data_IF_770819833018
#
_entry.id   IF_770819833018
#
_cell.length_a   1.000
_cell.length_b   1.000
_cell.length_c   1.000
_cell.angle_alpha   90.00
_cell.angle_beta   90.00
_cell.angle_gamma   90.00
#
_symmetry.space_group_name_H-M   'P 1'
#
loop_
_entity.id
_entity.type
_entity.pdbx_description
1 polymer ?
#
# COMPACT_ATOMS: atom_id res chain seq x y z
N UNK A 1 -21.24 2.20 5.32
CA UNK A 1 -20.52 3.17 4.56
C UNK A 1 -18.94 3.02 4.41
N UNK A 2 -18.15 3.32 3.47
CA UNK A 2 -17.00 2.95 3.64
C UNK A 2 -15.88 4.22 4.38
N UNK A 3 -15.45 4.76 5.61
CA UNK A 3 -15.03 5.72 6.24
C UNK A 3 -13.34 5.63 6.43
N UNK A 4 -12.72 6.75 5.61
CA UNK A 4 -11.22 6.47 5.61
C UNK A 4 -10.65 7.56 6.30
N UNK A 5 -9.79 6.64 7.66
CA UNK A 5 -8.21 7.67 8.20
C UNK A 5 -7.51 7.59 7.70
N UNK A 6 -6.85 8.72 7.43
CA UNK A 6 -5.65 9.11 7.03
C UNK A 6 -4.57 9.51 7.90
N UNK A 7 -3.68 8.99 8.53
CA UNK A 7 -2.57 9.02 9.99
C UNK A 7 -1.41 9.77 9.16
N UNK A 8 -1.00 11.05 9.45
CA UNK A 8 0.27 11.72 8.96
C UNK A 8 1.06 10.32 10.09
N UNK A 9 2.73 10.60 8.72
CA UNK A 9 3.51 9.71 9.70
C UNK A 9 4.03 10.28 10.38
N UNK A 10 3.70 11.87 11.63
CA UNK A 10 4.18 12.14 12.93
C UNK A 10 2.81 11.83 13.61
N UNK A 11 1.98 11.90 12.97
CA UNK A 11 0.90 10.94 14.26
C UNK A 11 1.08 9.67 14.67
N UNK A 12 1.68 8.99 13.40
CA UNK A 12 1.83 7.50 13.21
C UNK A 12 3.03 7.05 14.71
N UNK A 13 3.66 8.55 15.25
CA UNK A 13 5.10 7.87 15.93
C UNK A 13 4.73 7.75 17.27
N UNK A 14 3.62 7.83 18.12
CA UNK A 14 3.01 7.05 18.83
C UNK A 14 2.20 5.82 18.41
N UNK A 15 2.90 4.74 18.99
CA UNK A 15 2.76 3.22 18.55
C UNK A 15 1.51 2.84 19.62
N UNK A 16 1.56 3.10 20.67
CA UNK A 16 0.80 3.07 21.86
C UNK A 16 -0.78 3.27 21.29
N UNK A 17 -0.64 4.95 20.82
CA UNK A 17 -2.13 5.79 20.15
C UNK A 17 -2.75 5.04 19.05
N UNK A 18 -1.78 4.29 18.27
CA UNK A 18 -1.80 4.27 16.84
C UNK A 18 -2.39 3.11 17.23
N UNK A 19 -1.62 1.86 17.71
CA UNK A 19 -2.14 0.47 17.90
C UNK A 19 -3.47 0.70 18.64
N UNK A 20 -3.98 1.81 19.43
CA UNK A 20 -5.10 1.14 20.55
C UNK A 20 -6.50 1.69 19.04
N UNK A 21 -6.00 2.92 18.20
CA UNK A 21 -6.56 3.43 17.47
C UNK A 21 -7.02 2.02 16.47
N UNK A 22 -6.22 1.49 16.06
CA UNK A 22 -6.15 0.43 14.60
C UNK A 22 -7.02 -0.86 15.53
N UNK A 23 -7.00 -1.01 16.61
CA UNK A 23 -8.05 -2.06 17.59
C UNK A 23 -9.47 -1.69 17.84
N UNK A 24 -9.53 -0.50 17.76
CA UNK A 24 -11.11 0.18 17.96
C UNK A 24 -11.94 -0.30 17.01
N UNK A 25 -10.76 0.74 15.68
CA UNK A 25 -11.71 0.54 14.08
C UNK A 25 -11.68 -1.15 13.93
N UNK A 26 -10.82 -1.90 14.13
CA UNK A 26 -10.80 -3.13 13.66
C UNK A 26 -12.28 -3.79 14.58
N UNK A 27 -12.57 -3.41 15.63
CA UNK A 27 -13.66 -4.10 16.41
C UNK A 27 -14.88 -3.96 16.10
N UNK A 28 -14.89 -2.83 15.89
CA UNK A 28 -16.55 -1.55 15.40
C UNK A 28 -16.44 -1.97 13.61
N UNK A 29 -15.78 -2.41 13.27
CA UNK A 29 -15.91 -3.19 11.67
C UNK A 29 -16.68 -4.39 11.61
N UNK A 30 -17.40 -4.44 10.98
CA UNK A 30 -18.27 -5.38 10.64
C UNK A 30 -19.47 -5.89 11.77
N UNK A 31 -19.83 -4.85 12.57
CA UNK A 31 -20.73 -5.01 13.93
C UNK A 31 -21.98 -4.56 13.42
N UNK A 32 -21.97 -3.58 12.23
CA UNK A 32 -23.57 -2.63 11.94
C UNK A 32 -22.44 -1.81 10.98
N UNK A 33 -22.72 -1.68 9.58
CA UNK A 33 -22.89 -1.70 8.13
C UNK A 33 -21.50 -0.73 7.70
N UNK A 34 -20.75 -0.35 8.65
CA UNK A 34 -19.42 0.57 8.43
C UNK A 34 -18.02 -0.69 7.83
N UNK A 35 -17.62 0.10 7.12
CA UNK A 35 -16.20 -0.94 7.15
C UNK A 35 -15.39 0.41 6.93
N UNK A 36 -13.85 0.20 8.21
CA UNK A 36 -12.93 0.98 8.02
C UNK A 36 -11.56 0.83 7.28
N UNK A 37 -11.46 2.31 6.82
CA UNK A 37 -9.92 2.21 6.27
C UNK A 37 -8.98 2.68 6.61
N UNK A 38 -7.55 2.09 7.40
CA UNK A 38 -6.84 3.22 7.86
C UNK A 38 -5.67 2.89 7.30
N UNK A 39 -5.46 4.36 6.67
CA UNK A 39 -4.30 5.19 5.80
C UNK A 39 -3.46 5.55 6.28
N UNK A 40 -1.74 4.68 7.00
CA UNK A 40 -1.04 5.68 7.29
C UNK A 40 0.09 6.38 6.08
N UNK A 41 0.09 7.71 6.12
CA UNK A 41 0.70 8.52 5.43
C UNK A 41 2.55 7.94 5.09
N UNK A 42 3.11 8.59 4.35
CA UNK A 42 4.74 8.54 4.14
C UNK A 42 5.16 9.69 3.19
N UNK A 43 5.88 10.74 3.88
CA UNK A 43 6.22 11.33 3.46
C UNK A 43 7.86 11.93 3.00
N UNK A 44 8.93 10.32 3.15
CA UNK A 44 10.19 10.42 3.02
C UNK A 44 11.27 11.25 4.42
N UNK A 45 10.58 12.45 4.66
CA UNK A 45 11.21 12.98 5.79
C UNK A 45 11.14 13.19 7.27
N UNK A 46 9.68 12.50 7.31
CA UNK A 46 9.72 12.02 8.87
C UNK A 46 8.38 10.73 8.94
N UNK A 47 8.64 10.37 10.48
CA UNK A 47 8.04 8.96 10.52
C UNK A 47 8.81 7.76 10.61
N UNK A 48 7.42 7.00 10.65
CA UNK A 48 8.55 5.38 10.04
C UNK A 48 8.22 4.91 8.71
N UNK A 49 8.58 4.26 7.87
CA UNK A 49 8.32 3.76 7.00
C UNK A 49 7.16 2.95 6.69
N UNK A 50 6.12 3.36 6.17
CA UNK A 50 4.50 2.95 6.20
C UNK A 50 4.33 1.49 6.03
N UNK A 51 4.51 0.85 5.24
CA UNK A 51 4.44 -0.37 4.92
C UNK A 51 5.12 -1.56 5.87
N UNK A 52 6.19 -0.74 7.07
CA UNK A 52 6.58 -1.85 7.90
C UNK A 52 5.77 -1.72 9.14
N UNK A 53 4.95 -0.67 9.05
CA UNK A 53 4.32 0.39 10.70
C UNK A 53 2.65 -0.27 10.14
N UNK A 54 2.53 -0.82 8.90
CA UNK A 54 1.36 -1.55 8.68
C UNK A 54 1.48 -3.27 8.73
N UNK A 55 2.30 -3.49 8.03
CA UNK A 55 2.48 -4.99 8.66
C UNK A 55 2.70 -5.34 10.21
N UNK A 56 3.41 -4.50 11.02
CA UNK A 56 2.91 -4.16 12.23
C UNK A 56 1.19 -4.48 12.75
N UNK A 57 0.65 -3.87 12.09
CA UNK A 57 -0.69 -3.77 12.80
C UNK A 57 -1.18 -4.57 11.94
N UNK A 58 -1.09 -5.25 11.23
CA UNK A 58 -1.75 -6.11 9.98
C UNK A 58 -2.17 -7.52 11.19
N UNK A 59 -1.11 -7.95 12.28
CA UNK A 59 -0.88 -8.71 13.25
C UNK A 59 -2.11 -8.38 13.93
N UNK A 60 -2.49 -7.43 14.51
CA UNK A 60 -3.44 -7.12 15.68
C UNK A 60 -4.61 -6.89 15.53
N UNK A 61 -5.11 -7.00 14.00
CA UNK A 61 -6.37 -6.59 13.68
C UNK A 61 -6.68 -7.78 12.32
N UNK A 62 -7.90 -7.74 12.65
CA UNK A 62 -8.68 -9.16 11.46
C UNK A 62 -9.91 -8.34 10.87
N UNK A 63 -10.03 -7.17 10.94
CA UNK A 63 -11.18 -7.09 9.50
C UNK A 63 -10.64 -5.67 9.22
N UNK A 64 -10.25 -4.42 10.00
CA UNK A 64 -9.66 -3.44 9.61
C UNK A 64 -9.26 -3.42 8.22
N UNK A 65 -9.39 -2.96 7.11
CA UNK A 65 -8.81 -2.70 5.69
C UNK A 65 -7.60 -1.86 6.17
N UNK A 66 -6.49 -2.22 6.06
CA UNK A 66 -5.05 -1.26 6.32
C UNK A 66 -4.21 -0.97 4.62
N UNK A 67 -3.85 0.28 4.47
CA UNK A 67 -3.32 1.14 3.61
C UNK A 67 -1.74 1.76 3.61
N UNK A 68 -0.56 1.45 3.54
CA UNK A 68 0.20 2.19 3.12
C UNK A 68 0.42 3.06 2.07
N UNK A 69 0.39 4.59 2.68
CA UNK A 69 1.34 5.12 1.46
C UNK A 69 2.60 5.00 1.06
N UNK A 70 2.76 4.30 -0.37
CA UNK A 70 4.71 3.94 -0.92
C UNK A 70 4.45 5.24 -2.04
N UNK A 71 5.97 5.76 -1.23
CA UNK A 71 6.52 6.88 -2.81
C UNK A 71 7.13 6.01 -3.85
N UNK A 72 6.30 6.22 -5.17
CA UNK A 72 6.74 5.58 -6.62
C UNK A 72 7.81 6.45 -7.10
N UNK A 73 7.94 7.53 -7.05
CA UNK A 73 8.63 8.18 -7.99
C UNK A 73 10.55 8.25 -7.65
N UNK A 74 10.55 7.35 -6.45
CA UNK A 74 12.03 6.95 -5.96
C UNK A 74 12.11 5.40 -5.37
N UNK A 75 10.58 4.56 -5.36
CA UNK A 75 11.07 3.21 -4.94
C UNK A 75 11.16 2.45 -6.63
N UNK A 76 11.62 1.77 -6.79
CA UNK A 76 11.78 0.72 -8.13
C UNK A 76 10.45 -0.09 -7.57
N UNK A 77 9.78 -0.58 -8.65
CA UNK A 77 8.62 -1.03 -9.07
C UNK A 77 8.34 -2.23 -8.85
N UNK A 78 9.57 -3.18 -8.52
CA UNK A 78 9.62 -4.61 -8.19
C UNK A 78 10.12 -4.65 -6.67
N UNK A 79 9.89 -3.50 -5.84
CA UNK A 79 10.13 -3.52 -4.53
C UNK A 79 9.14 -2.87 -3.95
N UNK A 80 8.50 -2.23 -4.51
CA UNK A 80 6.78 -1.85 -3.94
C UNK A 80 5.79 -3.21 -4.15
N UNK A 81 5.93 -3.58 -5.36
CA UNK A 81 5.04 -4.84 -5.79
C UNK A 81 5.67 -5.83 -4.68
N UNK A 82 6.94 -6.26 -4.79
CA UNK A 82 6.69 -7.50 -3.50
C UNK A 82 6.36 -7.32 -2.20
N UNK A 83 6.99 -5.98 -1.79
CA UNK A 83 6.65 -5.40 -0.02
C UNK A 83 4.96 -5.36 0.10
N UNK A 84 4.48 -4.76 -0.97
CA UNK A 84 2.60 -4.82 -0.77
C UNK A 84 2.36 -6.39 -1.05
N UNK A 85 2.44 -7.12 -1.89
CA UNK A 85 1.82 -8.66 -2.08
C UNK A 85 2.03 -9.34 -0.65
N UNK A 86 3.58 -9.17 0.41
CA UNK A 86 3.93 -9.59 1.56
C UNK A 86 2.66 -9.06 2.31
N UNK A 87 2.64 -7.74 2.42
CA UNK A 87 1.77 -7.21 3.04
C UNK A 87 0.04 -7.94 3.14
N UNK A 88 -0.07 -7.99 1.96
CA UNK A 88 -1.14 -9.01 1.55
C UNK A 88 -1.57 -10.09 2.41
N UNK A 89 -0.34 -10.96 2.06
CA UNK A 89 -0.63 -12.09 3.22
C UNK A 89 -0.44 -12.06 4.41
N UNK A 90 0.20 -10.93 5.41
CA UNK A 90 0.48 -10.78 6.46
C UNK A 90 -0.60 -10.15 7.06
N UNK A 91 -1.65 -9.21 6.21
CA UNK A 91 -2.80 -8.54 6.33
C UNK A 91 -4.17 -10.00 6.20
N UNK A 92 -4.01 -10.96 5.67
CA UNK A 92 -5.21 -12.09 5.09
C UNK A 92 -5.66 -11.69 4.19
N UNK A 93 -5.71 -10.25 2.92
CA UNK A 93 -6.09 -10.08 1.95
C UNK A 93 -6.98 -9.15 2.52
N UNK A 94 -6.31 -7.93 3.15
CA UNK A 94 -7.05 -6.96 3.55
C UNK A 94 -6.38 -5.87 3.41
N UNK A 95 -5.13 -6.30 2.67
CA UNK A 95 -4.41 -4.80 2.68
C UNK A 95 -5.00 -3.71 1.36
N UNK A 96 -4.82 -2.75 1.67
CA UNK A 96 -4.60 -1.88 0.12
C UNK A 96 -3.51 -1.04 -0.30
N UNK A 97 -3.24 -0.60 -1.04
CA UNK A 97 -1.60 0.38 -1.42
C UNK A 97 -2.05 2.15 -2.20
N UNK A 98 -1.38 3.02 -1.21
CA UNK A 98 -1.68 3.99 -1.98
C UNK A 98 -0.30 4.47 -2.76
N UNK A 99 0.08 5.16 -3.87
CA UNK A 99 0.98 5.18 -4.29
C UNK A 99 1.00 6.49 -4.23
N UNK A 100 2.09 7.24 -4.10
CA UNK A 100 2.45 8.58 -3.59
C UNK A 100 3.18 8.73 -4.61
N UNK A 101 3.40 10.28 -4.95
CA UNK A 101 4.18 11.12 -6.00
C UNK A 101 5.17 12.23 -5.21
N UNK A 102 6.74 11.55 -4.82
CA UNK A 102 6.95 12.71 -3.99
C UNK A 102 8.00 13.61 -5.08
N UNK A 103 7.52 14.66 -4.43
CA UNK A 103 7.79 16.47 -5.89
C UNK A 103 8.29 17.22 -5.04
N UNK A 104 8.62 16.93 -3.80
CA UNK A 104 9.84 18.07 -3.32
C UNK A 104 10.90 17.80 -3.13
N UNK A 105 12.29 18.82 -3.77
CA UNK A 105 13.40 18.57 -3.36
C UNK A 105 14.34 18.05 -2.30
N UNK A 106 13.77 17.95 -0.90
CA UNK A 106 13.51 17.67 -0.04
C UNK A 106 13.84 16.27 -0.03
N UNK A 107 12.81 15.79 -0.52
CA UNK A 107 12.09 14.09 -0.54
C UNK A 107 13.05 13.64 -1.86
N UNK A 108 13.67 14.30 -2.76
CA UNK A 108 14.80 14.13 -4.10
C UNK A 108 16.40 13.76 -3.17
N UNK A 109 16.75 15.12 -2.84
CA UNK A 109 17.66 15.06 -2.20
C UNK A 109 18.19 13.92 -0.86
N UNK A 110 16.79 13.39 -0.16
CA UNK A 110 16.94 12.48 0.76
C UNK A 110 17.15 10.92 0.18
N UNK A 111 16.81 10.87 -1.09
CA UNK A 111 17.42 9.84 -1.74
C UNK A 111 18.64 9.88 -2.84
N UNK A 112 18.69 10.91 -3.19
CA UNK A 112 20.32 11.57 -3.73
C UNK A 112 19.92 10.89 -5.22
N UNK A 113 19.02 10.25 -5.58
CA UNK A 113 19.18 9.42 -7.16
C UNK A 113 18.85 10.55 -8.22
N UNK A 114 17.80 11.37 -8.07
CA UNK A 114 17.97 12.07 -9.42
C UNK A 114 16.61 13.45 -8.72
N UNK A 115 16.56 14.86 -9.46
CA UNK A 115 16.34 15.75 -9.46
C UNK A 115 14.35 15.71 -8.43
N UNK A 116 13.31 16.55 -7.81
CA UNK A 116 12.50 16.20 -7.75
C UNK A 116 11.56 16.57 -8.77
N UNK A 117 10.47 14.92 -9.03
CA UNK A 117 9.52 15.11 -10.26
C UNK A 117 8.39 16.79 -9.95
N UNK A 118 8.32 17.21 -11.25
CA UNK A 118 6.70 18.51 -11.51
C UNK A 118 5.58 17.18 -10.95
N UNK A 119 4.59 17.92 -10.55
CA UNK A 119 3.32 16.83 -10.66
C UNK A 119 2.60 16.36 -11.59
N UNK A 120 2.98 17.02 -12.81
CA UNK A 120 2.43 16.56 -13.90
C UNK A 120 3.36 15.50 -14.57
N UNK A 121 4.67 15.50 -14.04
CA UNK A 121 5.18 14.64 -14.56
C UNK A 121 5.23 13.53 -14.12
N UNK A 122 5.25 13.34 -12.76
CA UNK A 122 4.94 12.12 -11.95
C UNK A 122 3.22 11.29 -11.97
N UNK A 123 2.38 12.40 -11.88
CA UNK A 123 1.28 11.72 -12.28
C UNK A 123 0.54 11.44 -13.54
N UNK A 124 1.10 11.86 -14.28
CA UNK A 124 0.84 11.87 -16.06
C UNK A 124 1.61 11.27 -16.39
N UNK A 125 2.81 10.21 -16.01
CA UNK A 125 3.52 9.92 -16.82
C UNK A 125 3.95 8.19 -15.68
N UNK A 126 5.03 8.75 -14.90
CA UNK A 126 5.67 7.98 -14.14
C UNK A 126 4.73 6.93 -13.34
N UNK A 127 3.84 7.48 -11.99
CA UNK A 127 3.48 7.06 -11.99
C UNK A 127 2.56 5.82 -12.16
N UNK A 128 1.42 6.25 -13.26
CA UNK A 128 0.93 5.30 -14.04
C UNK A 128 1.76 3.79 -14.53
N UNK A 129 2.99 4.25 -14.89
CA UNK A 129 3.72 3.01 -15.37
C UNK A 129 4.24 1.99 -14.44
N UNK A 130 4.85 2.60 -13.09
CA UNK A 130 4.91 1.84 -12.27
C UNK A 130 3.56 1.02 -11.47
N UNK A 131 2.16 1.63 -11.32
CA UNK A 131 1.31 0.68 -10.92
C UNK A 131 1.05 -0.47 -11.89
N UNK A 132 0.94 0.21 -13.26
CA UNK A 132 1.09 -1.11 -13.98
C UNK A 132 2.11 -2.12 -13.64
N UNK A 133 3.58 -1.76 -13.94
CA UNK A 133 4.67 -2.78 -13.23
C UNK A 133 4.14 -3.65 -12.29
N UNK A 134 3.61 -3.01 -11.15
CA UNK A 134 3.08 -3.81 -9.64
C UNK A 134 2.27 -4.76 -10.29
N UNK A 135 0.80 -4.42 -11.19
CA UNK A 135 -0.45 -4.99 -11.24
C UNK A 135 -0.07 -6.13 -11.91
N UNK A 136 0.85 -5.71 -12.85
CA UNK A 136 1.59 -6.96 -13.65
C UNK A 136 2.50 -8.26 -13.05
N UNK A 137 3.29 -7.56 -11.85
CA UNK A 137 3.77 -8.49 -11.04
C UNK A 137 2.99 -9.30 -10.02
N UNK A 138 2.03 -8.23 -9.32
CA UNK A 138 1.05 -8.98 -8.44
C UNK A 138 -0.15 -10.84 -9.54
N UNK A 139 0.46 -10.13 -10.60
CA UNK A 139 -0.61 -11.40 -11.61
C UNK A 139 0.73 -12.20 -12.21
N UNK A 140 2.17 -12.10 -12.15
CA UNK A 140 2.51 -12.82 -12.64
C UNK A 140 2.76 -14.27 -12.21
N UNK A 141 1.96 -14.76 -11.31
CA UNK A 141 2.07 -16.13 -10.53
C UNK A 141 0.36 -16.30 -11.23
N UNK A 142 0.18 -17.26 -12.01
CA UNK A 142 -1.30 -17.71 -11.76
C UNK A 142 -1.71 -18.29 -10.33
N UNK A 143 -3.62 -18.34 -10.12
CA UNK A 143 -3.86 -18.54 -8.86
C UNK A 143 -3.58 -20.38 -7.92
N UNK A 144 -3.09 -20.90 -8.68
CA UNK A 144 -3.00 -22.72 -8.55
C UNK A 144 -1.78 -22.55 -9.12
N UNK A 145 -0.39 -22.04 -8.98
CA UNK A 145 0.75 -21.86 -9.16
C UNK A 145 1.67 -22.45 -8.08
N UNK A 146 0.97 -22.36 -7.36
CA UNK A 146 1.77 -23.01 -5.99
C UNK A 146 1.24 -23.89 -5.55
N UNK A 147 1.51 -25.44 -5.43
CA UNK A 147 1.13 -26.30 -5.48
C UNK A 147 1.19 -27.10 -3.92
N UNK A 148 2.62 -27.68 -3.24
CA UNK A 148 2.29 -27.41 -2.08
C UNK A 148 2.28 -29.30 -2.02
N UNK A 149 2.87 -30.42 -2.45
CA UNK A 149 2.33 -31.57 -3.00
C UNK A 149 3.81 -32.24 -2.37
N UNK A 150 4.07 -32.51 -1.22
CA UNK A 150 4.91 -33.22 -0.31
C UNK A 150 4.98 -34.19 -0.42
N UNK A 151 3.73 -35.56 -1.28
CA UNK A 151 4.19 -36.87 -1.64
C UNK A 151 4.60 -36.66 -2.95
N UNK A 152 4.12 -35.51 -3.94
CA UNK A 152 4.97 -35.71 -5.48
C UNK A 152 6.53 -34.74 -5.51
N UNK A 153 6.93 -34.13 -4.35
CA UNK A 153 7.73 -33.16 -3.99
C UNK A 153 7.61 -32.06 -5.05
N UNK A 154 6.12 -31.87 -5.65
CA UNK A 154 6.31 -30.84 -6.72
C UNK A 154 5.60 -29.28 -5.55
N UNK A 155 6.38 -28.68 -6.06
CA UNK A 155 6.03 -27.38 -4.99
C UNK A 155 5.37 -25.84 -5.40
N UNK A 156 5.79 -26.05 -6.80
CA UNK A 156 5.57 -25.11 -8.33
C UNK A 156 5.03 -25.64 -9.32
N UNK A 157 4.50 -25.13 -10.05
CA UNK A 157 3.91 -25.19 -11.68
C UNK A 157 4.54 -24.14 -11.89
N UNK A 158 5.64 -24.32 -13.07
CA UNK A 158 6.78 -23.46 -13.34
C UNK A 158 6.26 -22.85 -15.20
N UNK A 159 4.77 -23.39 -15.28
CA UNK A 159 4.60 -22.83 -16.45
C UNK A 159 3.15 -22.21 -16.43
N UNK A 160 2.82 -21.75 -15.07
CA UNK A 160 2.09 -20.46 -14.66
C UNK A 160 2.33 -19.59 -14.14
N UNK A 161 3.96 -19.54 -14.48
CA UNK A 161 4.78 -18.39 -13.36
C UNK A 161 5.11 -17.66 -14.81
N UNK A 162 5.08 -16.05 -15.23
CA UNK A 162 5.38 -15.65 -16.04
C UNK A 162 6.14 -14.60 -16.20
N UNK A 163 7.01 -14.12 -17.22
CA UNK A 163 7.50 -13.03 -16.97
C UNK A 163 6.63 -12.20 -17.26
N UNK A 164 7.16 -10.71 -16.71
CA UNK A 164 6.07 -9.28 -16.85
C UNK A 164 6.82 -8.49 -18.63
N UNK A 165 8.26 -8.61 -18.35
CA UNK A 165 8.56 -8.21 -19.46
C UNK A 165 7.84 -6.14 -19.43
N UNK A 166 7.90 -5.63 -18.51
CA UNK A 166 6.70 -3.94 -18.45
C UNK A 166 8.68 -3.31 -18.49
N UNK A 167 8.31 -1.86 -19.38
CA UNK A 167 9.41 -0.99 -19.43
C UNK A 167 7.89 0.05 -19.12
N UNK A 168 8.80 1.13 -18.63
CA UNK A 168 8.27 2.35 -18.43
C UNK A 168 9.33 3.84 -18.48
N UNK A 169 8.73 5.35 -18.15
CA UNK A 169 9.42 5.59 -18.11
C UNK A 169 9.39 6.54 -16.76
N UNK A 170 10.84 6.96 -16.36
CA UNK A 170 11.05 7.77 -14.70
C UNK A 170 10.40 9.29 -15.10
N UNK A 171 10.00 10.22 -14.25
CA UNK A 171 9.73 11.34 -13.73
C UNK A 171 10.49 12.78 -14.94
N UNK A 172 11.71 11.98 -14.87
CA UNK A 172 13.01 12.70 -15.54
C UNK A 172 13.09 12.35 -17.32
N UNK A 173 12.56 11.18 -17.34
CA UNK A 173 12.65 10.92 -18.87
C UNK A 173 13.57 9.68 -19.22
N UNK A 174 13.89 8.99 -18.01
CA UNK A 174 15.06 7.84 -18.29
C UNK A 174 14.01 6.78 -18.34
N UNK A 175 14.31 5.46 -19.33
CA UNK A 175 13.63 4.45 -19.54
C UNK A 175 13.83 3.69 -18.52
N UNK A 176 12.88 2.48 -17.84
CA UNK A 176 13.05 1.17 -17.05
C UNK A 176 12.27 -0.09 -17.60
N UNK A 177 13.08 -1.03 -16.94
CA UNK A 177 12.35 -2.20 -17.18
C UNK A 177 12.58 -3.03 -16.00
N UNK A 178 11.54 -4.25 -16.22
CA UNK A 178 10.96 -4.81 -14.70
C UNK A 178 10.64 -6.31 -15.38
N UNK A 179 11.93 -7.29 -15.61
CA UNK A 179 11.47 -8.13 -16.42
C UNK A 179 10.52 -9.38 -15.35
N UNK A 180 10.36 -9.15 -13.87
CA UNK A 180 9.50 -10.34 -13.32
C UNK A 180 10.48 -11.75 -13.97
N UNK A 181 9.66 -12.97 -13.45
CA UNK A 181 8.32 -13.02 -12.08
C UNK A 181 8.35 -12.48 -10.93
N UNK A 182 7.35 -12.00 -10.59
CA UNK A 182 7.45 -11.30 -8.99
C UNK A 182 8.27 -12.62 -8.53
N UNK A 183 8.92 -12.55 -7.29
CA UNK A 183 9.87 -13.44 -6.43
C UNK A 183 8.18 -13.95 -5.15
N UNK A 184 7.45 -12.92 -4.77
CA UNK A 184 6.45 -12.80 -3.97
C UNK A 184 4.94 -13.70 -4.52
N UNK A 185 4.92 -14.48 -4.48
CA UNK A 185 3.42 -15.33 -5.21
C UNK A 185 2.16 -14.45 -5.08
N UNK A 186 0.94 -14.67 -6.00
CA UNK A 186 0.21 -13.66 -6.28
C UNK A 186 -0.50 -13.61 -5.15
N UNK A 187 -0.55 -12.43 -4.47
CA UNK A 187 -1.49 -11.55 -3.01
C UNK A 187 -2.55 -12.71 -3.15
N UNK A 188 -3.31 -12.78 -1.79
CA UNK A 188 -4.50 -13.68 -1.64
C UNK A 188 -5.52 -12.78 -2.38
N UNK A 189 -5.59 -11.50 -2.09
CA UNK A 189 -6.68 -10.72 -3.65
C UNK A 189 -6.32 -10.26 -4.75
N UNK A 190 -5.15 -11.34 -5.22
CA UNK A 190 -5.02 -11.45 -6.74
C UNK A 190 -3.99 -10.44 -7.23
N UNK A 191 -5.01 -8.83 -6.91
CA UNK A 191 -4.67 -7.40 -6.48
C UNK A 191 -4.73 -6.81 -5.71
N UNK A 192 -4.27 -6.08 -5.09
CA UNK A 192 -4.71 -5.14 -3.71
C UNK A 192 -5.51 -3.90 -4.50
N UNK A 193 -6.34 -3.31 -3.98
CA UNK A 193 -7.27 -2.38 -4.18
C UNK A 193 -5.69 -1.16 -4.41
N UNK A 194 -6.06 -0.31 -5.58
CA UNK A 194 -5.32 0.78 -4.82
C UNK A 194 -5.49 2.19 -4.61
N UNK A 195 -5.53 2.74 -3.84
CA UNK A 195 -6.20 4.12 -3.24
C UNK A 195 -5.46 4.94 -3.63
N UNK A 196 -6.48 6.00 -3.99
CA UNK A 196 -6.05 7.61 -4.50
C UNK A 196 -7.20 8.41 -3.59
N UNK A 197 -6.00 9.24 -3.29
CA UNK A 197 -6.63 10.60 -1.67
C UNK A 197 -6.81 11.43 -2.68
N UNK A 198 -7.72 12.31 -3.16
CA UNK A 198 -7.87 14.00 -3.14
C UNK A 198 -8.25 14.73 -2.24
N UNK A 199 -7.84 15.71 -1.51
CA UNK A 199 -8.42 16.08 -0.58
C UNK A 199 -9.06 15.27 0.34
N UNK A 200 -10.26 16.05 1.34
CA UNK A 200 -11.24 14.69 2.24
C UNK A 200 -11.80 13.91 1.52
N UNK A 201 -11.43 13.17 0.31
CA UNK A 201 -12.37 11.86 -0.47
C UNK A 201 -10.75 11.29 -1.29
N UNK A 202 -11.23 9.85 -1.33
CA UNK A 202 -10.91 8.36 -1.60
C UNK A 202 -11.49 7.75 -2.70
N UNK A 203 -11.04 7.06 -3.57
CA UNK A 203 -11.09 6.56 -4.26
C UNK A 203 -10.55 4.77 -4.17
N UNK A 204 -10.75 3.72 -4.61
CA UNK A 204 -9.98 2.45 -5.00
C UNK A 204 -10.16 2.11 -6.25
N UNK A 205 -9.60 1.15 -6.89
CA UNK A 205 -9.45 0.68 -8.04
C UNK A 205 -10.84 -0.69 -8.42
N UNK A 206 -10.79 -0.62 -7.49
CA UNK A 206 -12.02 -1.92 -6.94
C UNK A 206 -13.69 -1.18 -7.07
N UNK A 207 -13.66 0.37 -7.28
CA UNK A 207 -14.63 1.40 -7.21
C UNK A 207 -15.15 1.83 -5.69
N UNK A 208 -14.45 1.31 -4.95
CA UNK A 208 -14.79 1.64 -3.48
C UNK A 208 -15.17 3.93 -3.25
N UNK A 209 -15.60 4.48 -2.79
CA UNK A 209 -15.20 5.77 -2.68
C UNK A 209 -15.94 5.88 -1.35
N UNK A 210 -15.79 6.90 -0.51
CA UNK A 210 -15.86 7.94 0.25
C UNK A 210 -15.36 8.77 1.15
N UNK A 211 -15.19 9.47 2.01
CA UNK A 211 -14.62 10.37 2.55
C UNK A 211 -13.18 9.99 3.35
N UNK A 212 -12.52 10.61 3.46
CA UNK A 212 -11.08 10.37 4.48
C UNK A 212 -11.06 11.86 5.53
N UNK A 213 -11.14 11.23 6.78
CA UNK A 213 -10.54 12.24 7.74
C UNK A 213 -8.99 12.00 8.04
N UNK A 214 -8.89 13.28 7.96
CA UNK A 214 -7.34 13.17 8.23
C UNK A 214 -6.67 13.60 9.77
N UNK A 215 -5.95 12.74 10.11
CA UNK A 215 -5.46 12.67 12.01
C UNK A 215 -4.00 13.24 11.61
N UNK A 216 -3.60 14.29 12.43
CA UNK A 216 -2.13 15.31 12.05
C UNK A 216 -1.49 14.97 12.88
N UNK A 217 -2.34 14.64 14.47
CA UNK A 217 -1.26 14.46 15.12
C UNK A 217 -1.85 13.71 16.46
N UNK A 218 -1.37 13.08 18.27
CA UNK A 218 -1.75 12.35 18.61
C UNK A 218 -2.97 11.90 19.09
N UNK A 219 -3.12 13.54 19.61
CA UNK A 219 -4.60 13.85 19.98
C UNK A 219 -5.84 13.29 19.34
N UNK A 220 -5.68 13.38 18.30
CA UNK A 220 -6.65 13.60 17.36
C UNK A 220 -6.74 11.40 16.90
N UNK A 221 -5.79 11.03 17.17
CA UNK A 221 -5.60 9.26 17.22
C UNK A 221 -6.24 8.62 18.70
N UNK A 222 -6.01 9.38 19.48
CA UNK A 222 -6.36 8.75 20.83
C UNK A 222 -8.05 9.41 20.86
N UNK A 223 -8.38 10.39 20.02
CA UNK A 223 -10.12 10.80 20.07
C UNK A 223 -11.19 10.25 19.20
N UNK A 224 -10.35 9.67 18.10
CA UNK A 224 -10.64 8.42 17.54
C UNK A 224 -10.63 7.73 18.06
N UNK A 225 -9.89 6.99 18.62
CA UNK A 225 -10.07 5.85 19.38
C UNK A 225 -11.05 5.63 20.62
N UNK A 226 -11.15 6.83 21.37
CA UNK A 226 -12.13 7.12 22.58
C UNK A 226 -13.55 7.14 21.55
N UNK A 227 -13.83 7.74 20.54
CA UNK A 227 -14.75 8.32 19.59
C UNK A 227 -15.67 6.60 18.96
N UNK A 228 -14.16 5.61 19.03
CA UNK A 228 -14.90 4.60 17.97
C UNK A 228 -15.67 3.58 19.01
N UNK A 229 -14.74 3.34 20.07
CA UNK A 229 -15.33 2.38 21.15
C UNK A 229 -16.18 2.82 22.33
N UNK A 230 -16.64 4.00 22.14
CA UNK A 230 -18.24 4.20 22.96
C UNK A 230 -19.11 3.73 22.09
#
# INVERSE_FOLDING_TARGET
>A
MTTAYHVSPTAALDFDALSATARALDAASGADTDDYLLILGDDYTSGQNAVTLVAWLALQTTRLRIVPEVPVTHTEPFHVATSTATLDYAASGRAGWSPVAQTTDAAADAVGRRPAASVDAAWGGEVPDVVAAVRALWTSWESDAEIRDEVTHRFIDRDKVHYVDVTGTDSVGQPWSVKGPSIVPRPPQGELPTVTILGDRFHTSDGVAGEVRHITDVIGLLALAAQVSA
#
